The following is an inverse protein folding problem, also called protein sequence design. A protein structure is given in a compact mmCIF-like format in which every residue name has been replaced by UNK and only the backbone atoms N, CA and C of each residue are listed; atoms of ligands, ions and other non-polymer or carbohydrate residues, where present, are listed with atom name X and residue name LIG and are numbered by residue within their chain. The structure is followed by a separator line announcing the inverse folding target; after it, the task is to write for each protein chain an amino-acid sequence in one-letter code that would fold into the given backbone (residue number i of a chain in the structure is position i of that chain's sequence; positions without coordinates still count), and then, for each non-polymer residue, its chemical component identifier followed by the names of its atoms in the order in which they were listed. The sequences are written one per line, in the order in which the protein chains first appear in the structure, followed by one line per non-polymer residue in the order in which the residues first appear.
data_IF_319813247090
#
_entry.id   IF_319813247090
#
_cell.length_a   1.000
_cell.length_b   1.000
_cell.length_c   1.000
_cell.angle_alpha   90.00
_cell.angle_beta   90.00
_cell.angle_gamma   90.00
#
_symmetry.space_group_name_H-M   'P 1'
#
loop_
_entity.id
_entity.type
_entity.pdbx_description
1 polymer ?
#
# COMPACT_ATOMS: atom_id res chain seq x y z
N UNK A 1 -16.30 18.72 2.27
CA UNK A 1 -16.25 18.15 2.94
C UNK A 1 -14.22 18.35 2.66
N UNK A 2 -13.64 17.75 3.47
CA UNK A 2 -11.74 17.98 3.37
C UNK A 2 -11.78 16.48 3.07
N UNK A 3 -10.79 16.43 2.46
CA UNK A 3 -10.02 14.84 1.74
C UNK A 3 -8.98 15.05 2.73
N UNK A 4 -8.53 14.30 3.36
CA UNK A 4 -7.06 14.08 3.94
C UNK A 4 -6.00 13.26 2.95
N UNK A 5 -4.91 13.98 2.08
CA UNK A 5 -3.90 12.63 2.02
C UNK A 5 -2.51 12.78 2.69
N UNK A 6 -2.21 11.44 2.57
CA UNK A 6 -1.34 10.65 3.89
C UNK A 6 0.02 10.63 2.51
N UNK A 7 0.80 10.95 2.24
CA UNK A 7 1.53 10.44 1.28
C UNK A 7 2.96 9.73 2.20
N UNK A 8 3.11 8.90 2.03
CA UNK A 8 4.88 7.82 2.73
C UNK A 8 6.00 8.08 1.40
N UNK A 9 6.86 8.38 1.80
CA UNK A 9 8.50 7.96 1.32
C UNK A 9 8.17 6.53 1.30
N UNK A 10 7.94 6.10 2.23
CA UNK A 10 8.64 4.56 2.65
C UNK A 10 7.76 3.75 3.17
N UNK A 11 7.44 2.92 2.54
CA UNK A 11 6.43 1.62 3.39
C UNK A 11 7.28 0.35 4.09
N UNK A 12 7.33 0.34 5.57
CA UNK A 12 8.47 -0.59 6.20
C UNK A 12 7.88 -1.70 6.96
N UNK A 13 6.59 -1.53 6.84
CA UNK A 13 5.54 -2.42 7.87
C UNK A 13 4.00 -3.01 7.23
N UNK A 14 3.90 -4.40 7.34
CA UNK A 14 2.65 -4.90 7.12
C UNK A 14 2.47 -5.60 7.73
N UNK A 15 1.50 -5.85 8.96
CA UNK A 15 0.74 -6.54 9.66
C UNK A 15 -0.39 -6.74 9.64
N UNK A 16 -1.10 -7.86 9.89
CA UNK A 16 -2.24 -8.42 9.86
C UNK A 16 -2.66 -9.35 10.80
N UNK A 17 -3.34 -8.26 12.03
CA UNK A 17 -3.76 -9.95 13.20
C UNK A 17 -5.07 -10.42 12.17
N UNK A 18 -6.00 -10.65 13.11
CA UNK A 18 -7.14 -11.19 12.88
C UNK A 18 -8.45 -10.71 12.41
N UNK A 19 -8.32 -9.40 13.39
CA UNK A 19 -9.05 -8.15 12.81
C UNK A 19 -8.52 -6.97 12.04
N UNK A 20 -7.66 -6.80 12.41
CA UNK A 20 -7.08 -5.24 11.88
C UNK A 20 -5.61 -5.15 10.94
N UNK A 21 -5.58 -4.76 9.87
CA UNK A 21 -3.90 -4.56 9.14
C UNK A 21 -3.49 -3.80 9.55
N UNK A 22 -2.62 -3.39 9.31
CA UNK A 22 -1.53 -2.00 9.98
C UNK A 22 -0.84 -2.02 9.14
N UNK A 23 0.06 -0.84 8.43
CA UNK A 23 0.41 -0.75 7.47
C UNK A 23 1.52 0.76 7.93
N UNK A 24 3.21 0.58 7.90
CA UNK A 24 3.33 1.67 8.90
C UNK A 24 4.79 1.86 7.52
N UNK A 25 5.13 3.08 7.77
CA UNK A 25 6.08 3.94 7.05
C UNK A 25 6.63 5.38 7.56
N UNK A 26 6.99 5.88 6.54
CA UNK A 26 7.31 6.84 6.98
C UNK A 26 7.07 8.40 5.45
N UNK A 27 6.72 9.44 6.11
CA UNK A 27 6.34 10.44 5.34
C UNK A 27 7.65 11.54 4.62
N UNK A 28 7.93 12.20 3.58
CA UNK A 28 8.63 12.94 3.20
C UNK A 28 9.41 13.74 4.67
N UNK A 29 9.03 14.09 5.23
CA UNK A 29 9.63 14.63 6.62
C UNK A 29 10.40 13.44 7.88
N UNK A 30 10.09 12.89 7.38
CA UNK A 30 10.48 11.19 8.39
C UNK A 30 9.77 11.28 9.34
N UNK A 31 8.65 11.28 9.51
CA UNK A 31 7.68 11.08 10.67
C UNK A 31 7.16 9.65 10.41
N UNK A 32 6.84 9.12 11.49
CA UNK A 32 6.43 7.84 11.13
C UNK A 32 5.20 7.60 11.20
N UNK A 33 4.38 7.02 10.40
CA UNK A 33 3.25 6.95 10.07
C UNK A 33 2.59 5.46 10.36
N UNK A 34 1.21 5.03 10.44
CA UNK A 34 1.05 3.78 11.13
C UNK A 34 -0.37 3.92 10.36
N UNK A 35 -1.09 3.56 9.64
CA UNK A 35 -2.55 2.87 9.36
C UNK A 35 -3.40 1.83 9.90
N UNK A 36 -4.62 2.21 10.25
CA UNK A 36 -5.01 1.11 11.10
C UNK A 36 -6.58 0.84 10.41
N UNK A 37 -6.40 -0.30 9.88
CA UNK A 37 -7.75 -0.73 9.10
C UNK A 37 -8.52 -1.66 9.40
N UNK A 38 -9.57 -2.30 9.94
CA UNK A 38 -10.41 -2.96 9.78
C UNK A 38 -10.50 -4.32 8.91
N UNK A 39 -10.02 -4.80 8.69
CA UNK A 39 -10.08 -6.41 7.67
C UNK A 39 -11.44 -6.52 7.15
N UNK A 40 -12.91 -6.01 7.77
CA UNK A 40 -13.69 -6.61 7.49
C UNK A 40 -14.05 -5.10 6.17
N UNK A 41 -13.70 -3.89 6.72
CA UNK A 41 -14.30 -2.67 5.75
C UNK A 41 -12.84 -2.91 4.59
N UNK A 42 -11.77 -3.23 5.20
CA UNK A 42 -10.88 -3.37 3.78
C UNK A 42 -11.03 -4.24 2.70
N UNK A 43 -11.60 -5.58 2.98
CA UNK A 43 -12.16 -6.64 2.24
C UNK A 43 -13.38 -6.15 1.62
N UNK A 44 -14.23 -5.35 2.30
CA UNK A 44 -15.48 -4.53 1.41
C UNK A 44 -15.35 -3.50 0.76
N UNK A 45 -14.33 -2.64 0.40
CA UNK A 45 -13.48 -1.87 -0.31
C UNK A 45 -12.80 -1.99 -1.21
N UNK A 46 -11.81 -3.43 -1.48
CA UNK A 46 -10.86 -3.77 -2.38
C UNK A 46 -11.36 -4.55 -2.97
N UNK A 47 -10.93 -4.01 -4.17
CA UNK A 47 -11.20 -4.89 -5.73
C UNK A 47 -9.83 -5.71 -5.73
N UNK A 48 -9.65 -6.93 -4.78
CA UNK A 48 -8.62 -7.25 -4.86
C UNK A 48 -7.56 -8.02 -6.42
N UNK A 49 -8.48 -8.56 -7.02
CA UNK A 49 -8.30 -8.75 -8.45
C UNK A 49 -8.00 -7.52 -9.09
N UNK A 50 -8.73 -6.40 -9.03
CA UNK A 50 -8.04 -5.21 -9.98
C UNK A 50 -6.91 -4.70 -9.59
N UNK A 51 -6.64 -5.12 -8.25
CA UNK A 51 -5.53 -4.18 -7.10
C UNK A 51 -4.08 -5.36 -7.73
N UNK A 52 -4.49 -6.73 -7.82
CA UNK A 52 -3.37 -7.74 -8.31
C UNK A 52 -3.04 -7.58 -9.78
N UNK A 53 -4.17 -6.94 -10.63
CA UNK A 53 -3.67 -6.87 -12.21
C UNK A 53 -2.93 -5.44 -12.12
N UNK A 54 -2.86 -4.52 -11.46
CA UNK A 54 -2.25 -3.14 -11.18
C UNK A 54 -0.94 -3.52 -11.03
N UNK A 55 -1.01 -4.12 -9.88
CA UNK A 55 0.28 -4.42 -9.52
C UNK A 55 1.32 -5.13 -9.98
N UNK A 56 0.65 -5.79 -10.80
CA UNK A 56 1.35 -7.15 -11.95
C UNK A 56 1.92 -6.32 -12.80
N UNK A 57 1.44 -5.57 -13.29
CA UNK A 57 1.61 -4.31 -14.76
C UNK A 57 2.74 -3.69 -14.23
N UNK A 58 2.75 -3.36 -12.64
CA UNK A 58 3.87 -2.20 -12.61
C UNK A 58 5.28 -3.01 -12.63
N UNK A 59 5.56 -4.43 -11.81
CA UNK A 59 5.86 -5.37 -11.48
C UNK A 59 6.79 -5.54 -12.77
N UNK A 60 5.79 -6.29 -14.29
CA UNK A 60 6.27 -6.08 -15.30
C UNK A 60 7.10 -4.88 -15.63
N UNK A 61 6.94 -3.83 -15.39
CA UNK A 61 7.17 -2.12 -16.58
C UNK A 61 8.91 -2.67 -15.73
N UNK A 62 8.44 -2.90 -14.60
CA UNK A 62 10.02 -3.16 -13.40
C UNK A 62 11.25 -3.98 -13.86
N UNK A 63 10.52 -4.82 -14.14
CA UNK A 63 11.56 -6.27 -14.73
C UNK A 63 11.86 -5.66 -16.25
N UNK A 64 11.29 -5.30 -16.96
CA UNK A 64 11.38 -4.75 -18.36
C UNK A 64 12.63 -3.70 -18.39
N UNK A 65 12.43 -2.75 -17.20
CA UNK A 65 13.51 -1.82 -17.26
C UNK A 65 15.00 -2.47 -16.14
N UNK A 66 14.95 -3.67 -15.82
CA UNK A 66 15.76 -4.48 -15.15
C UNK A 66 16.44 -5.13 -16.49
N UNK A 67 16.12 -5.48 -17.69
CA UNK A 67 16.14 -5.97 -18.38
C UNK A 67 17.43 -5.60 -19.71
N UNK A 68 17.13 -4.29 -19.70
CA UNK A 68 17.03 -3.38 -20.43
C UNK A 68 18.69 -2.91 -20.15
N UNK A 69 19.48 -2.83 -20.54
CA UNK A 69 20.89 -2.59 -20.32
C UNK A 69 21.62 -1.18 -21.50
#
# INVERSE_FOLDING_TARGET
MAVNYIETAELHTFSCDGQITYIGGVDAENNEIVIEVCNYQLLQTLDIPYMKEKLNDYINKLNENKNEK
#
